data_IF_236754386312
#
_entry.id   IF_236754386312
#
_cell.length_a   1.000
_cell.length_b   1.000
_cell.length_c   1.000
_cell.angle_alpha   90.00
_cell.angle_beta   90.00
_cell.angle_gamma   90.00
#
_symmetry.space_group_name_H-M   'P 1'
#
loop_
_entity.id
_entity.type
_entity.pdbx_description
1 polymer ?
#
# COMPACT_ATOMS: atom_id res chain seq x y z
N UNK A 1 14.92 -5.30 10.75
CA UNK A 1 14.66 -5.90 9.58
C UNK A 1 13.14 -5.70 9.02
N UNK A 2 12.38 -6.38 9.71
CA UNK A 2 11.09 -6.37 9.11
C UNK A 2 10.40 -4.93 8.78
N UNK A 3 10.44 -3.89 9.41
CA UNK A 3 10.37 -2.67 8.99
C UNK A 3 10.85 -2.21 7.55
N UNK A 4 12.00 -2.93 7.35
CA UNK A 4 12.51 -2.63 5.75
C UNK A 4 11.59 -2.93 4.46
N UNK A 5 11.16 -4.51 5.03
CA UNK A 5 10.46 -5.00 3.93
C UNK A 5 8.62 -4.63 4.03
N UNK A 6 8.60 -4.00 5.15
CA UNK A 6 7.04 -3.58 4.88
C UNK A 6 7.09 -2.07 4.25
N UNK A 7 8.18 -1.38 4.38
CA UNK A 7 8.45 0.08 3.96
C UNK A 7 8.07 0.12 2.09
N UNK A 8 8.84 -1.60 1.65
CA UNK A 8 9.39 -2.39 0.74
C UNK A 8 7.61 -2.44 -0.05
N UNK A 9 7.29 -3.44 0.42
CA UNK A 9 5.98 -3.67 0.30
C UNK A 9 4.76 -2.11 0.11
N UNK A 10 4.51 -1.54 1.00
CA UNK A 10 3.93 -0.49 0.65
C UNK A 10 4.09 0.55 -0.14
N UNK A 11 5.81 0.87 -0.61
CA UNK A 11 6.00 1.36 -1.95
C UNK A 11 5.38 1.04 -3.25
N UNK A 12 5.58 -0.37 -3.03
CA UNK A 12 5.45 -1.58 -4.14
C UNK A 12 3.29 -1.38 -4.58
N UNK A 13 3.03 -1.42 -3.46
CA UNK A 13 1.37 -1.06 -3.12
C UNK A 13 1.25 0.26 -3.91
N UNK A 14 1.71 1.48 -3.31
CA UNK A 14 1.57 3.01 -3.52
C UNK A 14 1.69 2.87 -5.25
N UNK A 15 3.09 1.89 -5.73
CA UNK A 15 3.11 2.34 -7.15
C UNK A 15 1.64 1.56 -8.24
N UNK A 16 1.62 0.52 -7.76
CA UNK A 16 0.51 -0.15 -8.38
C UNK A 16 -0.75 0.94 -8.41
N UNK A 17 -1.29 0.49 -6.93
CA UNK A 17 -2.65 1.05 -6.54
C UNK A 17 -2.83 2.62 -7.05
N UNK A 18 -2.02 3.77 -7.28
CA UNK A 18 -2.17 5.12 -7.49
C UNK A 18 -2.47 4.71 -9.00
N UNK A 19 -1.94 4.03 -9.81
CA UNK A 19 -2.44 3.85 -11.37
C UNK A 19 -3.28 3.85 -11.34
N UNK A 20 -3.88 2.47 -10.84
CA UNK A 20 -4.86 2.20 -10.97
C UNK A 20 -6.46 2.42 -10.35
N UNK A 21 -6.20 3.29 -9.42
CA UNK A 21 -7.46 3.70 -8.81
C UNK A 21 -7.59 5.42 -9.30
N UNK A 22 -6.81 6.13 -9.48
CA UNK A 22 -6.39 7.32 -10.77
C UNK A 22 -7.11 7.11 -12.05
N UNK A 23 -6.39 5.98 -12.58
CA UNK A 23 -7.34 5.84 -13.47
C UNK A 23 -8.65 5.19 -13.63
N UNK A 24 -9.38 4.50 -12.93
CA UNK A 24 -10.35 4.50 -12.85
C UNK A 24 -11.71 4.93 -12.15
N UNK A 25 -10.84 5.94 -11.20
CA UNK A 25 -12.01 7.16 -10.07
C UNK A 25 -11.18 8.21 -9.60
N UNK A 26 -10.47 8.45 -10.88
CA UNK A 26 -9.79 10.05 -10.57
C UNK A 26 -8.47 10.40 -9.34
N UNK A 27 -8.22 11.07 -9.02
CA UNK A 27 -7.60 11.80 -8.04
C UNK A 27 -8.98 12.01 -6.73
N UNK A 28 -8.61 11.88 -5.91
CA UNK A 28 -9.51 12.09 -4.95
C UNK A 28 -8.95 12.57 -3.29
N UNK A 29 -9.47 13.00 -2.35
CA UNK A 29 -9.04 12.90 -0.86
C UNK A 29 -9.70 11.56 0.31
N UNK A 30 -10.32 10.31 -0.49
CA UNK A 30 -10.41 9.35 -0.33
C UNK A 30 -11.45 8.75 -1.28
N UNK A 31 -11.09 7.11 -0.92
CA UNK A 31 -12.07 6.07 -1.96
C UNK A 31 -12.90 5.23 -1.01
N UNK A 32 -13.90 4.88 -1.38
CA UNK A 32 -14.73 4.16 -0.80
C UNK A 32 -14.04 2.55 -0.35
N UNK A 33 -14.48 2.20 0.32
CA UNK A 33 -13.84 0.79 0.69
C UNK A 33 -14.12 -0.62 -0.23
N UNK A 34 -15.78 -0.51 -0.67
CA UNK A 34 -15.73 -0.77 -1.86
C UNK A 34 -14.90 -0.60 -3.32
N UNK A 35 -14.31 0.91 -3.63
CA UNK A 35 -13.84 1.16 -4.86
C UNK A 35 -12.18 0.54 -4.90
N UNK A 36 -12.04 0.51 -3.33
CA UNK A 36 -10.37 -0.41 -2.54
C UNK A 36 -10.40 -1.85 -2.88
N UNK A 37 -11.57 -2.56 -2.29
CA UNK A 37 -11.40 -3.98 -2.50
C UNK A 37 -11.69 -4.58 -3.93
N UNK A 38 -12.61 -3.57 -5.03
CA UNK A 38 -12.16 -3.85 -6.24
C UNK A 38 -11.09 -4.05 -6.93
N UNK A 39 -10.83 -3.17 -6.77
CA UNK A 39 -9.38 -2.13 -7.13
C UNK A 39 -8.08 -3.31 -6.47
N UNK A 40 -8.31 -3.49 -5.78
CA UNK A 40 -7.07 -5.23 -5.18
C UNK A 40 -7.62 -6.17 -4.75
N UNK A 41 -8.42 -6.91 -5.02
CA UNK A 41 -8.88 -8.05 -5.28
C UNK A 41 -8.11 -8.90 -5.77
N UNK A 42 -7.33 -8.80 -6.47
CA UNK A 42 -6.00 -9.65 -7.25
C UNK A 42 -4.59 -9.76 -6.39
N UNK A 43 -4.74 -8.87 -5.14
CA UNK A 43 -3.41 -9.06 -4.14
C UNK A 43 -3.39 -9.79 -3.31
N UNK A 44 -2.45 -10.03 -2.53
CA UNK A 44 -2.48 -10.80 -1.19
C UNK A 44 -3.54 -9.89 -0.11
N UNK A 45 -3.87 -10.62 1.02
CA UNK A 45 -4.89 -10.24 1.84
C UNK A 45 -3.93 -8.87 2.99
N UNK A 46 -2.49 -9.24 2.88
CA UNK A 46 -1.62 -8.29 3.62
C UNK A 46 -1.40 -7.32 2.99
N UNK A 47 -1.44 -7.06 1.34
CA UNK A 47 -1.56 -6.21 0.58
C UNK A 47 -2.49 -4.75 0.68
N UNK A 48 -3.94 -6.28 0.77
CA UNK A 48 -5.20 -5.39 0.47
C UNK A 48 -5.70 -4.54 1.70
N UNK A 49 -5.12 -4.64 3.32
CA UNK A 49 -4.75 -4.21 4.50
C UNK A 49 -3.77 -3.16 4.09
N UNK A 50 -2.79 -2.91 3.44
CA UNK A 50 -2.14 -2.11 3.08
C UNK A 50 -2.95 -0.94 1.94
N UNK A 51 -4.00 -1.24 1.12
CA UNK A 51 -4.33 -0.85 0.40
C UNK A 51 -5.46 0.13 1.35
N UNK A 52 -6.10 -0.55 1.84
CA UNK A 52 -7.12 0.39 2.89
C UNK A 52 -6.46 1.66 3.99
N UNK A 53 -5.41 1.25 4.34
CA UNK A 53 -4.44 2.27 4.80
C UNK A 53 -4.22 3.28 4.20
N UNK A 54 -3.72 3.02 3.10
CA UNK A 54 -3.52 4.05 2.23
C UNK A 54 -4.42 5.22 1.62
N UNK A 55 -5.58 4.37 1.12
CA UNK A 55 -6.76 4.77 0.19
C UNK A 55 -7.81 5.04 0.42
N UNK A 56 -8.03 4.51 2.00
CA UNK A 56 -9.19 4.06 2.43
C UNK A 56 -10.18 5.30 3.49
N UNK A 57 -11.24 5.53 3.55
CA UNK A 57 -11.20 6.59 4.83
C UNK A 57 -11.00 5.66 5.99
N UNK A 58 -10.36 6.35 6.97
CA UNK A 58 -10.64 5.93 8.29
C UNK A 58 -11.85 5.73 9.04
N UNK A 59 -12.83 6.60 8.32
CA UNK A 59 -14.19 6.38 9.44
C UNK A 59 -15.23 5.55 8.84
N UNK A 60 -15.14 5.17 7.57
CA UNK A 60 -15.69 3.52 6.76
C UNK A 60 -15.22 2.29 7.10
N UNK A 61 -14.17 2.59 8.07
CA UNK A 61 -13.76 0.77 8.66
C UNK A 61 -14.27 -0.05 9.31
N UNK A 62 -14.65 -1.49 9.25
CA UNK A 62 -15.22 -2.23 10.01
C UNK A 62 -14.11 -2.16 10.78
N UNK A 63 -14.72 -2.23 12.13
CA UNK A 63 -14.64 -2.59 13.45
C UNK A 63 -13.60 -3.43 14.10
N UNK A 64 -13.46 -4.53 13.72
CA UNK A 64 -12.32 -5.46 13.87
C UNK A 64 -11.05 -5.35 13.11
N UNK A 65 -10.90 -4.45 12.33
CA UNK A 65 -9.94 -4.43 11.06
C UNK A 65 -9.39 -2.83 11.66
N UNK A 66 -10.23 -1.93 11.82
CA UNK A 66 -9.80 -0.94 13.00
C UNK A 66 -7.86 -0.84 13.36
N UNK A 67 -8.26 -1.32 14.18
CA UNK A 67 -6.68 -1.78 15.08
C UNK A 67 -5.32 -1.93 14.30
N UNK A 68 -5.55 -2.96 13.47
CA UNK A 68 -4.40 -3.30 12.27
C UNK A 68 -4.22 -2.52 11.57
N UNK A 69 -5.58 -1.67 10.76
CA UNK A 69 -4.89 -1.09 9.86
C UNK A 69 -4.72 0.58 10.60
N UNK A 70 -4.71 1.11 12.07
CA UNK A 70 -4.56 2.23 12.58
C UNK A 70 -2.90 1.95 12.59
N UNK A 71 -2.88 1.09 13.09
CA UNK A 71 -1.12 0.61 13.39
C UNK A 71 -0.32 1.04 11.85
N UNK A 72 -1.18 0.33 10.68
CA UNK A 72 -0.44 0.28 9.25
C UNK A 72 -0.39 2.07 8.93
N UNK A 73 -1.58 2.84 9.59
CA UNK A 73 -1.15 4.43 8.75
C UNK A 73 -0.27 5.10 9.62
N UNK A 74 -0.15 4.43 11.00
CA UNK A 74 0.62 5.49 11.80
C UNK A 74 2.04 5.03 11.38
N UNK A 75 2.16 3.67 10.88
CA UNK A 75 3.57 3.05 10.10
C UNK A 75 3.81 4.07 9.17
N UNK A 76 2.93 4.07 8.19
CA UNK A 76 3.07 5.11 6.75
C UNK A 76 3.21 6.44 7.72
N UNK A 77 1.99 7.33 7.80
CA UNK A 77 2.67 8.64 7.97
C UNK A 77 3.99 8.79 8.76
N UNK A 78 4.59 7.78 9.77
CA UNK A 78 5.84 7.98 10.10
C UNK A 78 7.02 8.23 9.20
N UNK A 79 6.89 6.70 8.52
CA UNK A 79 7.91 6.71 6.78
C UNK A 79 7.60 7.35 5.82
N UNK A 80 6.87 8.18 5.82
CA UNK A 80 6.58 8.90 4.37
C UNK A 80 5.97 10.45 4.80
N UNK A 81 5.13 10.59 5.49
CA UNK A 81 4.61 12.20 5.91
C UNK A 81 5.64 12.37 7.27
N UNK A 82 6.54 11.96 7.53
CA UNK A 82 7.22 12.65 8.91
C UNK A 82 6.02 12.77 10.43
N UNK A 83 5.13 11.43 10.92
CA UNK A 83 4.40 11.31 11.64
C UNK A 83 2.99 12.40 11.48
N UNK A 84 2.67 13.21 10.00
CA UNK A 84 1.91 13.77 9.78
C UNK A 84 0.21 12.95 9.48
N UNK A 85 -1.03 13.47 9.89
CA UNK A 85 -2.00 12.52 8.84
C UNK A 85 -1.95 13.00 7.51
N UNK A 86 -2.27 12.24 6.52
CA UNK A 86 -2.49 12.02 5.63
C UNK A 86 -3.41 11.47 5.13
N UNK A 87 -3.64 11.83 3.57
CA UNK A 87 -5.18 11.71 2.70
C UNK A 87 -4.41 10.87 1.58
N UNK A 88 -5.40 10.00 0.65
CA UNK A 88 -5.11 9.32 -0.14
C UNK A 88 -4.70 9.89 -1.21
N UNK A 89 -4.89 11.37 -1.72
CA UNK A 89 -4.65 12.28 -2.49
C UNK A 89 -3.11 12.67 -1.87
N UNK A 90 -2.25 12.72 -0.60
CA UNK A 90 -1.33 12.85 -0.36
C UNK A 90 -0.35 11.89 -0.85
N UNK A 91 -0.60 10.47 -1.08
CA UNK A 91 -0.27 9.25 -1.15
C UNK A 91 0.38 9.22 -2.79
N UNK A 92 -0.88 9.45 -3.42
CA UNK A 92 -0.97 10.16 -5.20
C UNK A 92 -0.30 11.25 -5.52
N UNK A 93 0.35 11.92 -4.70
CA UNK A 93 1.50 12.81 -4.85
C UNK A 93 2.48 12.37 -4.84
N UNK A 94 2.76 11.19 -3.54
CA UNK A 94 4.41 11.11 -3.57
C UNK A 94 4.74 10.48 -4.59
N UNK A 95 4.33 10.08 -5.76
CA UNK A 95 4.33 9.58 -6.80
C UNK A 95 5.06 10.72 -8.05
N UNK A 96 4.25 11.92 -7.84
CA UNK A 96 4.68 13.39 -8.40
C UNK A 96 5.86 13.89 -8.42
N UNK A 97 6.09 13.38 -7.16
CA UNK A 97 7.62 14.32 -6.56
C UNK A 97 8.75 13.29 -6.97
N UNK A 98 9.75 13.68 -8.03
CA UNK A 98 10.84 13.48 -8.89
C UNK A 98 11.97 12.69 -7.73
N UNK A 99 12.03 12.14 -6.41
CA UNK A 99 12.49 11.13 -5.33
C UNK A 99 11.64 9.45 -5.43
N UNK A 100 10.67 9.52 -6.14
CA UNK A 100 9.93 8.82 -5.84
C UNK A 100 10.58 7.50 -6.20
N UNK A 101 11.32 6.58 -6.63
CA UNK A 101 12.22 5.23 -6.73
C UNK A 101 10.85 4.52 -6.19
N UNK A 102 10.12 3.94 -6.64
CA UNK A 102 8.81 3.07 -6.49
C UNK A 102 9.74 1.65 -6.34
N UNK A 103 9.62 0.81 -5.12
CA UNK A 103 9.82 0.03 -4.29
C UNK A 103 10.04 -1.16 -5.97
N UNK A 104 11.26 -1.81 -6.11
CA UNK A 104 11.02 -2.40 -7.47
C UNK A 104 10.46 -3.73 -6.97
N UNK A 105 10.05 -4.22 -8.42
CA UNK A 105 8.31 -4.92 -7.83
C UNK A 105 8.92 -6.65 -8.14
N UNK A 106 9.99 -6.74 -7.92
CA UNK A 106 10.73 -8.04 -7.61
C UNK A 106 10.27 -9.07 -6.14
N UNK A 107 9.10 -9.90 -6.51
CA UNK A 107 8.30 -10.95 -5.51
C UNK A 107 9.37 -11.91 -5.93
N UNK A 108 10.66 -11.95 -6.05
CA UNK A 108 11.49 -12.54 -6.10
C UNK A 108 12.24 -13.65 -5.08
N UNK A 109 11.67 -13.18 -4.00
CA UNK A 109 12.22 -13.70 -2.45
C UNK A 109 11.54 -15.35 -2.37
N UNK A 110 10.78 -15.72 -3.80
CA UNK A 110 10.47 -17.17 -3.60
C UNK A 110 11.39 -17.96 -4.51
N UNK A 111 12.40 -17.44 -5.25
CA UNK A 111 13.36 -18.24 -5.80
C UNK A 111 15.32 -18.29 -5.09
N UNK A 112 15.18 -17.88 -4.27
CA UNK A 112 16.24 -17.97 -3.47
C UNK A 112 16.39 -19.26 -3.02
N UNK A 113 15.19 -20.04 -2.11
CA UNK A 113 15.56 -21.24 -1.41
C UNK A 113 15.29 -22.59 -2.02
N UNK A 114 14.90 -22.15 -3.28
CA UNK A 114 14.45 -23.41 -3.92
C UNK A 114 15.00 -24.20 -5.28
N UNK A 115 16.28 -23.78 -5.58
CA UNK A 115 17.66 -24.54 -6.27
C UNK A 115 18.54 -25.15 -6.17
N UNK A 116 18.00 -26.42 -5.30
CA UNK A 116 18.91 -27.57 -5.37
C UNK A 116 18.47 -29.19 -5.82
N UNK A 117 18.23 -28.44 -7.23
CA UNK A 117 17.35 -30.06 -8.16
C UNK A 117 18.34 -30.81 -8.36
N UNK A 118 18.67 -31.99 -7.55
CA UNK A 118 19.38 -33.26 -8.18
C UNK A 118 20.21 -33.34 -9.35
N UNK A 119 21.00 -34.20 -8.55
CA UNK A 119 21.83 -35.51 -9.52
C UNK A 119 22.91 -35.85 -8.78
#
# INVERSE_FOLDING_TARGET
>A
MFRYIQRRRIKKVIKLMSARLVKSYGSRDFFSIGQVEMSSRELSKRQQQIVLALFADPQDLDVELVPTIQLLRNDVSNDFFGGENYTARDVLNLLGGGGWKGGRMDDDMSHRMGMHSRY
#
